data_IF_452399030044
#
_entry.id   IF_452399030044
#
_cell.length_a   1.000
_cell.length_b   1.000
_cell.length_c   1.000
_cell.angle_alpha   90.00
_cell.angle_beta   90.00
_cell.angle_gamma   90.00
#
_symmetry.space_group_name_H-M   'P 1'
#
loop_
_entity.id
_entity.type
_entity.pdbx_description
1 polymer ?
#
# COMPACT_ATOMS: atom_id res chain seq x y z
N UNK A 1 8.10 17.27 -0.46
CA UNK A 1 7.27 17.23 -1.65
C UNK A 1 7.06 15.73 -1.81
N UNK A 2 6.65 15.13 -1.00
CA UNK A 2 6.11 13.50 -1.20
C UNK A 2 6.14 13.15 -2.40
N UNK A 3 6.84 11.59 -3.06
CA UNK A 3 6.56 11.55 -4.41
C UNK A 3 5.36 10.08 -4.02
N UNK A 4 4.33 10.83 -4.44
CA UNK A 4 3.61 9.23 -4.88
C UNK A 4 3.61 8.91 -5.69
N UNK A 5 3.15 7.55 -5.86
CA UNK A 5 2.91 6.35 -6.93
C UNK A 5 1.77 5.77 -7.00
N UNK A 6 0.51 5.78 -7.89
CA UNK A 6 -0.73 5.83 -8.35
C UNK A 6 -0.49 4.73 -9.29
N UNK A 7 -1.00 3.35 -8.94
CA UNK A 7 -1.24 2.00 -9.66
C UNK A 7 -2.77 1.18 -9.59
N UNK A 8 -2.55 0.37 -10.44
CA UNK A 8 -3.58 -0.29 -10.49
C UNK A 8 -3.90 -1.87 -9.79
N UNK A 9 -4.57 -2.04 -8.66
CA UNK A 9 -4.25 -3.33 -8.29
C UNK A 9 -5.76 -4.19 -7.85
N UNK A 10 -5.51 -5.14 -7.79
CA UNK A 10 -6.54 -6.49 -7.51
C UNK A 10 -6.78 -6.47 -5.81
N UNK A 11 -7.90 -6.12 -4.96
CA UNK A 11 -7.69 -6.23 -3.83
C UNK A 11 -8.89 -6.94 -3.43
N UNK A 12 -8.88 -7.83 -2.73
CA UNK A 12 -9.98 -8.33 -2.01
C UNK A 12 -11.06 -7.65 -0.61
N UNK A 13 -11.90 -7.99 -0.99
CA UNK A 13 -13.51 -7.09 -0.60
C UNK A 13 -13.73 -7.82 0.91
N UNK A 14 -13.54 -6.73 1.89
CA UNK A 14 -14.16 -8.09 2.82
C UNK A 14 -16.14 -7.41 3.40
N UNK A 15 -16.31 -8.65 3.40
CA UNK A 15 -17.81 -8.57 2.78
C UNK A 15 -18.87 -7.71 3.99
N UNK A 16 -19.43 -7.31 3.70
CA UNK A 16 -20.37 -6.34 4.60
C UNK A 16 -21.33 -7.84 5.71
N UNK A 17 -21.71 -8.61 4.65
CA UNK A 17 -22.63 -9.41 5.46
C UNK A 17 -21.81 -10.31 6.40
N UNK A 18 -20.73 -10.94 6.06
CA UNK A 18 -19.56 -11.73 7.21
C UNK A 18 -18.26 -11.25 6.35
N UNK A 19 -17.80 -10.45 7.37
CA UNK A 19 -16.60 -9.67 7.59
C UNK A 19 -15.53 -10.29 8.14
N UNK A 20 -15.92 -11.91 8.33
CA UNK A 20 -15.17 -13.09 9.16
C UNK A 20 -14.66 -14.04 7.83
N UNK A 21 -15.38 -14.16 6.71
CA UNK A 21 -15.08 -14.76 5.65
C UNK A 21 -13.71 -14.72 5.31
N UNK A 22 -13.13 -16.09 4.78
CA UNK A 22 -11.64 -16.29 4.41
C UNK A 22 -11.02 -15.19 3.66
N UNK A 23 -10.30 -14.55 3.66
CA UNK A 23 -9.75 -13.65 2.34
C UNK A 23 -10.38 -14.03 1.37
N UNK A 24 -9.15 -15.62 1.05
CA UNK A 24 -9.35 -16.29 -0.52
C UNK A 24 -10.74 -16.29 -1.66
N UNK A 25 -11.61 -16.32 -0.30
CA UNK A 25 -12.83 -16.64 -0.70
C UNK A 25 -13.93 -15.05 -0.59
N UNK A 26 -13.17 -14.04 -0.11
CA UNK A 26 -13.96 -12.81 -0.73
C UNK A 26 -13.69 -12.47 -2.34
N UNK A 27 -14.60 -11.69 -2.46
CA UNK A 27 -14.57 -11.07 -4.22
C UNK A 27 -13.29 -10.24 -4.67
N UNK A 28 -12.79 -9.75 -5.13
CA UNK A 28 -11.62 -9.03 -5.56
C UNK A 28 -12.51 -7.78 -6.46
N UNK A 29 -11.86 -7.05 -6.32
CA UNK A 29 -11.91 -5.36 -6.97
C UNK A 29 -11.05 -4.97 -7.24
N UNK A 30 -11.09 -4.04 -8.57
CA UNK A 30 -10.24 -3.38 -8.92
C UNK A 30 -9.89 -1.88 -8.44
N UNK A 31 -8.88 -1.62 -7.37
CA UNK A 31 -8.50 -0.27 -6.67
C UNK A 31 -7.52 0.79 -7.84
N UNK A 32 -7.85 1.76 -7.06
CA UNK A 32 -6.08 2.83 -7.59
C UNK A 32 -5.70 2.44 -5.58
N UNK A 33 -4.40 2.19 -5.82
CA UNK A 33 -3.08 1.89 -5.10
C UNK A 33 -2.42 3.24 -5.20
N UNK A 34 -2.88 3.67 -3.85
CA UNK A 34 -1.83 5.43 -3.87
C UNK A 34 -0.19 4.90 -2.70
N UNK A 35 0.65 4.67 -3.27
CA UNK A 35 2.19 4.71 -2.14
C UNK A 35 2.80 6.04 -2.54
N UNK A 36 3.40 5.93 -1.26
CA UNK A 36 4.37 7.15 -0.99
C UNK A 36 5.92 6.29 -1.05
N UNK A 37 6.11 7.38 -1.89
CA UNK A 37 8.01 6.94 -1.97
C UNK A 37 8.66 7.83 -1.02
N UNK A 38 9.61 7.05 -0.66
CA UNK A 38 10.41 7.25 0.27
C UNK A 38 11.28 8.82 -0.93
N UNK A 39 11.34 9.90 0.15
CA UNK A 39 12.30 10.85 -1.24
C UNK A 39 13.46 10.75 -0.36
N UNK A 40 14.79 10.93 -1.57
CA UNK A 40 15.97 10.42 -0.90
C UNK A 40 16.26 11.06 -0.34
N UNK A 41 16.10 12.17 0.47
CA UNK A 41 16.37 13.22 1.98
C UNK A 41 16.57 12.39 2.81
N UNK A 42 15.49 11.41 3.10
CA UNK A 42 15.42 10.59 4.11
C UNK A 42 16.11 9.42 4.04
N UNK A 43 16.47 8.82 2.89
CA UNK A 43 17.45 7.60 2.58
C UNK A 43 18.87 8.51 2.92
N UNK A 44 19.34 9.67 2.69
CA UNK A 44 20.34 10.00 2.92
C UNK A 44 20.83 10.05 3.97
N UNK A 45 19.72 10.75 5.14
CA UNK A 45 19.47 10.46 7.00
C UNK A 45 20.08 9.37 7.58
N UNK A 46 19.47 8.18 6.70
CA UNK A 46 19.61 6.67 7.87
C UNK A 46 21.31 6.83 7.31
N UNK A 47 21.92 7.18 5.92
CA UNK A 47 23.12 6.79 6.14
C UNK A 47 24.52 7.89 6.63
N UNK A 48 23.93 8.59 7.31
CA UNK A 48 24.42 9.80 7.97
C UNK A 48 25.05 9.67 9.58
N UNK A 49 23.81 8.29 10.05
CA UNK A 49 23.69 7.93 11.55
C UNK A 49 25.17 6.44 11.77
N UNK A 50 25.45 5.79 10.47
CA UNK A 50 25.85 4.96 10.63
C UNK A 50 27.47 5.18 10.50
N UNK A 51 28.42 6.14 10.66
CA UNK A 51 29.50 6.41 11.17
C UNK A 51 30.16 6.66 12.18
#
# INVERSE_FOLDING_TARGET
>A
MGHYSLSKANQHIVPADDPRRWPRDCYKIQVWKLEEKPSDVNLALDLYDDA
#
